data_IF_770316557097
#
_entry.id   IF_770316557097
#
_cell.length_a   1.000
_cell.length_b   1.000
_cell.length_c   1.000
_cell.angle_alpha   90.00
_cell.angle_beta   90.00
_cell.angle_gamma   90.00
#
_symmetry.space_group_name_H-M   'P 1'
#
loop_
_entity.id
_entity.type
_entity.pdbx_description
1 polymer ?
#
# COMPACT_ATOMS: atom_id res chain seq x y z
N UNK A 1 6.05 -3.29 7.14
CA UNK A 1 5.61 -4.40 5.83
C UNK A 1 4.07 -5.22 6.30
N UNK A 2 3.93 -5.35 7.77
CA UNK A 2 3.32 -6.65 7.86
C UNK A 2 2.09 -6.02 8.00
N UNK A 3 1.58 -4.98 8.86
CA UNK A 3 0.23 -4.08 9.02
C UNK A 3 -0.09 -3.66 7.63
N UNK A 4 0.70 -3.05 6.79
CA UNK A 4 0.30 -2.59 5.39
C UNK A 4 -0.15 -3.37 4.48
N UNK A 5 0.36 -4.74 4.42
CA UNK A 5 0.25 -5.87 3.84
C UNK A 5 -1.87 -6.32 3.71
N UNK A 6 -1.71 -6.47 4.72
CA UNK A 6 -3.07 -6.93 5.99
C UNK A 6 -4.21 -5.64 5.24
N UNK A 7 -4.03 -4.29 5.27
CA UNK A 7 -5.16 -3.46 5.01
C UNK A 7 -5.16 -3.14 3.63
N UNK A 8 -4.47 -3.39 2.96
CA UNK A 8 -4.22 -3.85 1.70
C UNK A 8 -5.20 -4.89 1.33
N UNK A 9 -5.09 -5.86 1.77
CA UNK A 9 -5.91 -6.73 0.98
C UNK A 9 -7.72 -6.91 1.59
N UNK A 10 -7.15 -6.01 2.97
CA UNK A 10 -9.00 -6.15 3.38
C UNK A 10 -9.48 -4.80 2.70
N UNK A 11 -8.96 -3.88 1.59
CA UNK A 11 -9.57 -2.51 0.55
C UNK A 11 -9.44 -3.84 -0.75
N UNK A 12 -8.93 -4.55 -1.08
CA UNK A 12 -8.57 -5.34 -1.81
C UNK A 12 -10.47 -6.50 -1.62
N UNK A 13 -10.54 -7.27 -0.95
CA UNK A 13 -12.02 -7.87 -0.57
C UNK A 13 -12.72 -7.24 -0.85
N UNK A 14 -12.85 -5.95 0.11
CA UNK A 14 -13.91 -4.96 0.17
C UNK A 14 -14.46 -4.46 -1.35
N UNK A 15 -13.03 -3.80 -2.59
CA UNK A 15 -13.94 -3.88 -3.81
C UNK A 15 -14.16 -4.98 -4.20
N UNK A 16 -13.51 -5.88 -4.18
CA UNK A 16 -13.94 -7.22 -5.12
C UNK A 16 -15.60 -7.75 -5.11
N UNK A 17 -15.78 -7.32 -3.41
CA UNK A 17 -17.02 -7.91 -2.98
C UNK A 17 -18.04 -7.15 -3.51
N UNK A 18 -17.62 -5.78 -3.63
CA UNK A 18 -18.81 -4.67 -3.42
C UNK A 18 -19.30 -5.19 -5.81
N UNK A 19 -17.64 -5.44 -5.92
CA UNK A 19 -17.79 -5.11 -7.92
C UNK A 19 -18.49 -6.50 -8.19
N UNK A 20 -18.53 -7.54 -7.29
CA UNK A 20 -19.22 -8.93 -7.30
C UNK A 20 -20.59 -8.77 -7.28
N UNK A 21 -20.83 -7.95 -5.88
CA UNK A 21 -22.69 -7.50 -6.28
C UNK A 21 -23.27 -6.74 -6.89
N UNK A 22 -22.19 -5.65 -7.59
CA UNK A 22 -22.67 -4.39 -8.74
C UNK A 22 -23.04 -5.42 -9.93
N UNK A 23 -21.95 -6.76 -9.93
CA UNK A 23 -22.14 -7.22 -11.48
C UNK A 23 -22.91 -8.55 -11.96
N UNK A 24 -23.70 -8.58 -10.09
CA UNK A 24 -24.99 -9.90 -10.36
C UNK A 24 -26.52 -8.64 -10.28
N UNK A 25 -26.31 -7.69 -10.14
CA UNK A 25 -27.44 -6.33 -9.83
C UNK A 25 -27.28 -6.48 -11.62
N UNK A 26 -26.22 -5.85 -12.30
CA UNK A 26 -26.27 -5.39 -13.78
C UNK A 26 -26.84 -6.37 -14.58
N UNK A 27 -26.23 -7.88 -14.38
CA UNK A 27 -26.97 -8.71 -15.12
C UNK A 27 -28.31 -8.84 -15.26
N UNK A 28 -28.94 -8.73 -13.93
CA UNK A 28 -30.27 -9.44 -13.34
C UNK A 28 -31.46 -8.21 -13.77
N UNK A 29 -31.09 -7.00 -14.19
CA UNK A 29 -31.78 -5.64 -14.56
C UNK A 29 -31.53 -4.76 -16.13
N UNK A 30 -30.24 -5.09 -16.54
CA UNK A 30 -29.64 -4.57 -17.64
C UNK A 30 -29.44 -5.24 -18.42
N UNK A 31 -29.37 -6.84 -18.35
CA UNK A 31 -28.49 -7.24 -19.25
C UNK A 31 -27.16 -7.22 -20.09
N UNK A 32 -26.21 -6.33 -19.21
CA UNK A 32 -25.18 -5.67 -19.40
C UNK A 32 -24.77 -5.56 -18.47
N UNK A 33 -22.79 -5.20 -18.43
CA UNK A 33 -22.08 -5.56 -17.41
C UNK A 33 -21.54 -3.58 -17.37
N UNK A 34 -20.88 -3.35 -16.25
CA UNK A 34 -20.45 -1.93 -16.18
C UNK A 34 -18.76 -2.58 -15.96
N UNK A 35 -17.98 -1.68 -17.21
CA UNK A 35 -16.82 -2.15 -17.31
C UNK A 35 -15.60 -1.39 -15.95
N UNK A 36 -16.47 -0.93 -15.24
CA UNK A 36 -15.71 -0.66 -13.95
C UNK A 36 -15.68 -1.50 -13.08
N UNK A 37 -16.93 -1.81 -13.02
CA UNK A 37 -17.16 -3.03 -11.71
C UNK A 37 -16.27 -4.16 -12.27
N UNK A 38 -15.89 -4.24 -13.69
CA UNK A 38 -14.86 -5.52 -13.93
C UNK A 38 -13.64 -5.13 -13.22
N UNK A 39 -13.39 -4.22 -13.98
CA UNK A 39 -11.96 -3.36 -13.40
C UNK A 39 -11.51 -4.29 -12.29
N UNK A 40 -12.67 -3.52 -11.43
CA UNK A 40 -12.23 -3.52 -10.06
C UNK A 40 -11.98 -4.67 -9.19
N UNK A 41 -13.04 -5.87 -9.77
CA UNK A 41 -12.56 -7.17 -9.69
C UNK A 41 -11.61 -7.57 -10.11
N UNK A 42 -11.12 -7.40 -11.17
CA UNK A 42 -9.80 -7.66 -11.47
C UNK A 42 -8.38 -7.35 -10.47
N UNK A 43 -8.57 -5.82 -10.15
CA UNK A 43 -7.23 -5.65 -9.40
C UNK A 43 -7.56 -5.86 -7.94
N UNK A 44 -9.26 -5.77 -6.80
CA UNK A 44 -9.50 -6.42 -6.40
C UNK A 44 -8.85 -7.84 -5.95
N UNK A 45 -9.17 -8.92 -6.61
CA UNK A 45 -8.44 -10.15 -7.33
C UNK A 45 -7.36 -10.51 -7.54
N UNK A 46 -6.56 -9.35 -8.23
CA UNK A 46 -4.95 -9.45 -8.49
C UNK A 46 -4.37 -9.45 -6.97
N UNK A 47 -4.83 -7.86 -6.06
CA UNK A 47 -4.40 -7.91 -4.83
C UNK A 47 -4.15 -8.65 -3.47
N UNK A 48 -5.61 -9.33 -3.67
CA UNK A 48 -5.73 -10.32 -2.99
C UNK A 48 -5.20 -11.93 -3.08
N UNK A 49 -4.28 -12.07 -4.16
CA UNK A 49 -3.68 -12.62 -4.87
C UNK A 49 -2.51 -12.85 -4.61
N UNK A 50 -1.71 -11.66 -5.40
CA UNK A 50 -0.28 -11.35 -5.40
C UNK A 50 0.07 -11.10 -3.72
N UNK A 51 -0.69 -10.73 -3.29
CA UNK A 51 -0.12 -10.02 -1.75
C UNK A 51 0.24 -11.25 -0.99
N UNK A 52 -0.43 -12.41 -0.81
CA UNK A 52 -0.09 -13.44 0.51
C UNK A 52 0.74 -14.43 -0.68
N UNK A 53 0.54 -14.53 -2.10
CA UNK A 53 1.51 -15.32 -2.87
C UNK A 53 3.24 -14.45 -2.46
N UNK A 54 3.56 -13.27 -2.24
CA UNK A 54 4.75 -12.55 -1.65
C UNK A 54 5.19 -12.76 -0.37
N UNK A 55 4.02 -12.76 0.55
CA UNK A 55 4.44 -13.43 1.94
C UNK A 55 4.86 -14.89 2.03
N UNK A 56 4.36 -15.58 0.60
CA UNK A 56 4.56 -17.19 1.26
C UNK A 56 5.99 -17.36 1.08
N UNK A 57 6.17 -16.75 -0.47
CA UNK A 57 7.84 -16.99 -0.89
C UNK A 57 8.67 -16.37 0.25
N UNK A 58 8.74 -15.22 0.79
CA UNK A 58 9.03 -14.56 1.89
C UNK A 58 9.31 -15.98 2.92
N UNK A 59 8.26 -16.45 3.44
CA UNK A 59 8.48 -17.55 4.36
C UNK A 59 9.41 -18.76 4.07
N UNK A 60 9.13 -19.14 3.04
CA UNK A 60 10.09 -20.51 2.64
C UNK A 60 11.34 -20.36 2.32
N UNK A 61 11.74 -18.81 1.84
CA UNK A 61 12.91 -18.61 1.64
C UNK A 61 14.00 -17.85 2.18
N UNK A 62 14.47 -18.25 3.39
CA UNK A 62 15.75 -17.63 4.36
C UNK A 62 16.76 -17.54 3.77
N UNK A 63 17.53 -16.56 2.97
CA UNK A 63 18.22 -16.27 2.75
C UNK A 63 18.60 -14.60 1.33
N UNK A 64 18.89 -13.63 1.83
CA UNK A 64 19.36 -12.48 0.94
C UNK A 64 19.55 -12.57 -0.08
N UNK A 65 18.75 -11.73 -1.35
CA UNK A 65 19.86 -11.41 -2.67
C UNK A 65 18.49 -10.06 -2.72
N UNK A 66 19.45 -8.89 -2.91
CA UNK A 66 18.79 -7.44 -3.08
C UNK A 66 17.86 -7.81 -4.58
N UNK A 67 17.94 -8.77 -5.46
CA UNK A 67 17.28 -8.30 -6.38
C UNK A 67 15.57 -9.22 -5.86
N UNK A 68 15.06 -9.63 -4.93
CA UNK A 68 13.96 -10.25 -5.06
C UNK A 68 13.21 -8.46 -4.27
N UNK A 69 13.56 -7.96 -3.61
CA UNK A 69 13.40 -6.59 -3.48
C UNK A 69 13.05 -5.38 -4.20
N UNK A 70 14.03 -5.93 -5.85
CA UNK A 70 13.07 -5.31 -6.87
C UNK A 70 12.38 -5.55 -7.74
N UNK A 71 11.95 -6.81 -7.67
CA UNK A 71 10.96 -7.71 -8.35
C UNK A 71 9.47 -7.12 -7.62
N UNK A 72 9.99 -7.16 -5.98
CA UNK A 72 8.62 -6.59 -5.47
C UNK A 72 8.26 -5.07 -5.79
N UNK A 73 9.11 -4.52 -5.32
CA UNK A 73 9.00 -2.86 -5.62
C UNK A 73 8.58 -3.15 -7.02
N UNK A 74 8.98 -3.19 -8.06
CA UNK A 74 8.00 -3.12 -9.68
C UNK A 74 6.83 -3.58 -9.66
N UNK A 75 6.08 -4.54 -9.00
CA UNK A 75 4.88 -5.32 -8.91
C UNK A 75 4.32 -4.48 -8.31
N UNK A 76 4.59 -3.79 -6.86
CA UNK A 76 3.89 -2.98 -5.86
C UNK A 76 4.00 -1.42 -6.77
N UNK A 77 4.51 -1.37 -7.61
CA UNK A 77 4.66 0.06 -8.72
C UNK A 77 3.67 -0.18 -9.79
N UNK A 78 3.49 -0.98 -10.45
CA UNK A 78 2.27 -1.72 -10.84
C UNK A 78 1.13 -1.69 -10.52
N UNK A 79 0.77 -2.42 -9.05
CA UNK A 79 -0.02 -2.38 -8.11
C UNK A 79 -0.75 -1.21 -8.03
N UNK A 80 0.15 0.00 -7.98
CA UNK A 80 -0.29 1.13 -7.23
C UNK A 80 -0.81 2.30 -8.83
N UNK A 81 -0.38 2.01 -9.84
CA UNK A 81 -0.82 2.67 -10.92
C UNK A 81 -2.41 1.66 -11.16
N UNK A 82 -2.34 0.71 -10.96
CA UNK A 82 -3.94 -0.41 -11.17
C UNK A 82 -4.99 0.39 -10.10
N UNK A 83 -4.38 0.72 -8.94
CA UNK A 83 -5.25 1.15 -7.77
C UNK A 83 -5.44 2.46 -8.85
N UNK A 84 -4.98 3.59 -9.00
CA UNK A 84 -5.36 5.09 -9.43
C UNK A 84 -6.17 5.16 -10.43
N UNK A 85 -5.75 4.14 -11.63
CA UNK A 85 -6.63 4.39 -12.82
C UNK A 85 -8.19 3.71 -12.55
N UNK A 86 -7.89 2.51 -11.45
CA UNK A 86 -9.47 2.03 -10.95
C UNK A 86 -10.14 3.51 -10.33
N UNK A 87 -9.50 4.04 -9.46
CA UNK A 87 -10.53 4.82 -8.43
C UNK A 87 -10.67 6.40 -9.39
N UNK A 88 -9.92 6.55 -10.17
CA UNK A 88 -10.15 7.68 -11.21
C UNK A 88 -11.34 7.21 -12.63
N UNK A 89 -10.97 6.22 -13.06
CA UNK A 89 -12.67 5.26 -13.40
C UNK A 89 -13.90 5.29 -13.42
N UNK A 90 -13.42 4.95 -12.02
CA UNK A 90 -15.05 4.90 -11.33
C UNK A 90 -15.23 6.10 -11.30
N UNK A 91 -14.47 7.39 -10.52
CA UNK A 91 -15.24 8.54 -10.05
C UNK A 91 -15.89 9.34 -11.47
N UNK A 92 -14.91 8.88 -12.45
CA UNK A 92 -15.22 9.55 -13.82
C UNK A 92 -17.05 9.53 -14.04
N UNK A 93 -17.20 7.85 -14.24
CA UNK A 93 -18.28 7.63 -14.57
C UNK A 93 -19.48 7.81 -13.13
N UNK A 94 -18.92 7.56 -12.10
CA UNK A 94 -20.21 8.24 -10.69
C UNK A 94 -20.20 9.63 -11.20
N UNK A 95 -19.40 10.39 -11.81
CA UNK A 95 -18.97 12.47 -11.99
C UNK A 95 -20.05 12.57 -13.01
N UNK A 96 -20.24 11.18 -14.03
CA UNK A 96 -21.36 11.44 -15.22
C UNK A 96 -22.56 11.22 -15.13
N UNK A 97 -22.46 9.70 -14.21
CA UNK A 97 -23.96 9.13 -13.46
C UNK A 97 -24.82 9.39 -12.66
N UNK A 98 -23.91 10.18 -11.61
CA UNK A 98 -24.69 10.22 -10.48
C UNK A 98 -24.32 11.66 -9.93
N UNK A 99 -24.92 12.76 -9.84
CA UNK A 99 -24.69 13.80 -9.62
C UNK A 99 -24.99 14.12 -7.73
N UNK A 100 -25.97 13.92 -6.86
CA UNK A 100 -26.62 13.29 -5.78
C UNK A 100 -27.33 11.68 -5.86
N UNK A 101 -26.88 10.95 -4.42
CA UNK A 101 -27.55 9.78 -4.37
C UNK A 101 -29.03 9.96 -3.91
N UNK A 102 -30.05 10.83 -4.09
CA UNK A 102 -31.14 11.00 -3.61
C UNK A 102 -32.88 10.53 -4.80
N UNK A 103 -32.16 9.17 -5.23
CA UNK A 103 -33.18 8.67 -5.99
C UNK A 103 -34.74 7.73 -5.10
N UNK A 104 -35.66 7.95 -5.68
CA UNK A 104 -36.95 7.67 -5.41
C UNK A 104 -36.89 6.09 -4.97
N UNK A 105 -36.34 5.39 -5.98
CA UNK A 105 -36.17 3.85 -5.89
C UNK A 105 -34.58 3.29 -4.91
N UNK A 106 -35.00 2.44 -4.10
CA UNK A 106 -34.07 1.85 -2.89
C UNK A 106 -32.96 1.32 -3.59
N UNK A 107 -33.20 0.54 -4.92
CA UNK A 107 -32.20 0.40 -5.79
C UNK A 107 -31.04 0.85 -6.19
N UNK A 108 -31.03 1.98 -6.87
CA UNK A 108 -30.31 3.11 -7.69
C UNK A 108 -29.23 3.90 -6.20
N UNK A 109 -30.29 3.91 -4.78
CA UNK A 109 -29.40 4.61 -4.11
C UNK A 109 -28.40 3.81 -3.54
N UNK A 110 -28.77 2.31 -3.59
CA UNK A 110 -27.74 1.70 -2.98
C UNK A 110 -26.65 1.28 -3.76
N UNK A 111 -26.88 1.33 -5.12
CA UNK A 111 -25.58 1.01 -6.21
C UNK A 111 -24.88 2.55 -6.36
N UNK A 112 -25.54 3.80 -5.96
CA UNK A 112 -24.78 5.10 -5.84
C UNK A 112 -24.09 5.15 -4.45
N UNK A 113 -24.61 4.53 -3.55
CA UNK A 113 -23.55 4.58 -2.34
C UNK A 113 -22.47 3.85 -2.67
N UNK A 114 -22.47 2.05 -3.07
CA UNK A 114 -21.93 1.23 -3.60
C UNK A 114 -20.67 1.94 -3.94
N UNK A 115 -21.02 2.22 -5.31
CA UNK A 115 -19.57 2.80 -6.23
C UNK A 115 -18.94 3.75 -5.64
N UNK A 116 -19.67 4.98 -4.77
CA UNK A 116 -18.74 6.04 -3.58
C UNK A 116 -17.74 5.04 -3.05
N UNK A 117 -18.15 4.28 -1.95
CA UNK A 117 -17.39 3.42 -1.73
C UNK A 117 -16.06 2.68 -2.53
N UNK A 118 -16.37 1.78 -3.49
CA UNK A 118 -15.41 1.44 -4.56
C UNK A 118 -14.51 2.70 -4.65
N UNK A 119 -14.74 4.15 -5.22
CA UNK A 119 -13.78 5.23 -5.46
C UNK A 119 -13.14 4.98 -4.06
N UNK A 120 -13.52 5.67 -2.84
CA UNK A 120 -13.33 5.89 -1.71
C UNK A 120 -12.07 5.27 -1.16
N UNK A 121 -12.62 3.63 -0.84
CA UNK A 121 -11.47 2.70 -0.83
C UNK A 121 -10.04 2.20 -2.00
N UNK A 122 -10.22 2.67 -3.03
CA UNK A 122 -9.56 2.55 -4.11
C UNK A 122 -8.61 3.89 -3.78
N UNK A 123 -9.18 5.05 -3.50
CA UNK A 123 -8.26 6.38 -3.14
C UNK A 123 -7.50 5.79 -1.68
N UNK A 124 -7.89 5.33 -0.59
CA UNK A 124 -7.23 4.95 0.68
C UNK A 124 -6.38 3.93 0.48
N UNK A 125 -6.94 2.70 -0.26
CA UNK A 125 -5.55 1.52 -1.22
C UNK A 125 -4.17 2.57 -1.24
N UNK A 126 -4.64 3.35 -2.68
CA UNK A 126 -3.58 4.17 -2.73
C UNK A 126 -2.05 4.89 -2.01
N UNK A 127 -3.10 5.81 -1.23
CA UNK A 127 -2.57 6.34 -0.52
C UNK A 127 -1.71 5.66 0.63
N UNK A 128 -2.38 4.20 1.09
CA UNK A 128 -2.08 3.95 2.29
C UNK A 128 -0.93 3.18 2.08
N UNK A 129 -0.52 2.68 0.91
CA UNK A 129 0.47 2.39 0.16
C UNK A 129 1.93 3.28 0.01
N UNK A 130 1.36 4.05 -0.54
CA UNK A 130 2.72 5.32 -0.76
C UNK A 130 2.78 5.64 0.49
N UNK A 131 2.35 6.43 1.34
CA UNK A 131 2.84 6.63 2.58
C UNK A 131 3.73 5.89 3.61
N UNK A 132 3.23 4.28 3.66
CA UNK A 132 4.00 3.14 4.37
C UNK A 132 5.80 3.14 4.04
N UNK A 133 5.74 3.39 2.31
CA UNK A 133 6.77 2.91 2.02
C UNK A 133 8.30 3.78 2.74
N UNK A 134 7.97 5.56 2.64
CA UNK A 134 9.23 6.43 3.21
C UNK A 134 9.45 5.84 5.41
N UNK A 135 8.29 5.71 5.47
CA UNK A 135 8.75 5.58 6.76
C UNK A 135 9.19 3.95 7.00
N UNK A 136 9.11 2.92 6.42
CA UNK A 136 9.72 1.59 6.79
C UNK A 136 11.77 2.04 6.30
N UNK A 137 11.71 2.71 5.56
CA UNK A 137 13.07 2.87 5.29
C UNK A 137 13.92 3.93 5.51
N UNK A 138 13.50 5.00 6.30
CA UNK A 138 13.78 6.05 7.22
C UNK A 138 15.05 5.98 8.74
N UNK A 139 14.54 4.17 9.29
CA UNK A 139 15.27 4.01 10.81
C UNK A 139 16.81 3.50 10.05
N UNK A 140 16.53 2.56 8.69
CA UNK A 140 17.29 1.84 8.17
C UNK A 140 18.79 2.67 8.24
N UNK A 141 18.63 3.77 7.41
CA UNK A 141 19.54 4.87 6.88
C UNK A 141 20.03 5.45 8.69
N UNK A 142 19.81 5.80 9.07
CA UNK A 142 20.63 5.65 10.51
C UNK A 142 21.72 4.76 11.46
N UNK A 143 22.17 4.42 10.12
CA UNK A 143 23.51 3.42 10.77
C UNK A 143 24.70 4.37 10.59
N UNK A 144 24.84 5.12 11.20
CA UNK A 144 25.89 6.02 11.03
C UNK A 144 26.82 5.17 12.23
N UNK A 145 28.31 4.87 11.83
CA UNK A 145 28.59 3.88 12.72
C UNK A 145 29.33 4.70 13.62
N UNK A 146 29.02 4.45 15.06
CA UNK A 146 29.97 5.05 16.36
C UNK A 146 30.18 3.70 17.24
N UNK A 147 30.76 2.70 16.21
CA UNK A 147 31.94 2.11 17.43
C UNK A 147 33.10 2.37 16.41
N UNK A 148 34.38 2.37 16.60
CA UNK A 148 35.06 2.27 18.17
C UNK A 148 36.36 2.94 18.54
N UNK A 149 36.91 3.50 18.94
CA UNK A 149 37.91 4.20 19.71
C UNK A 149 38.91 3.88 18.43
N UNK A 150 39.91 5.37 18.48
CA UNK A 150 41.06 5.59 17.99
C UNK A 150 42.31 4.55 18.21
N UNK A 151 42.53 3.95 17.32
CA UNK A 151 43.89 2.93 17.41
C UNK A 151 45.07 3.06 17.72
N UNK A 152 45.14 4.37 18.21
CA UNK A 152 46.77 5.32 18.28
C UNK A 152 46.94 5.14 19.68
N UNK A 153 46.61 4.19 20.79
CA UNK A 153 47.01 4.85 22.29
C UNK A 153 47.43 3.46 22.79
N UNK A 154 49.00 3.08 22.49
CA UNK A 154 49.77 2.31 23.23
C UNK A 154 50.98 3.23 22.79
N UNK A 155 51.90 3.68 23.89
CA UNK A 155 53.56 4.09 24.03
C UNK A 155 53.68 5.14 23.71
N UNK A 156 54.17 6.25 25.13
CA UNK A 156 54.48 7.10 25.71
C UNK A 156 54.53 8.50 25.09
N UNK A 157 54.48 9.20 26.14
CA UNK A 157 54.83 10.23 26.41
C UNK A 157 54.18 10.49 27.58
N UNK A 158 55.00 10.91 28.55
CA UNK A 158 55.00 11.01 30.29
C UNK A 158 55.06 12.81 30.16
N UNK A 159 54.08 13.53 29.99
CA UNK A 159 54.31 14.81 30.63
C UNK A 159 54.22 15.04 31.87
N UNK A 160 55.24 15.62 32.68
CA UNK A 160 54.80 15.55 34.10
C UNK A 160 54.50 16.56 34.64
N UNK A 161 53.56 16.34 35.40
CA UNK A 161 52.39 16.76 36.69
C UNK A 161 53.62 18.25 37.19
N UNK A 162 53.50 19.28 36.72
CA UNK A 162 53.77 20.58 37.38
C UNK A 162 52.65 21.06 38.64
N UNK A 163 52.46 20.80 39.42
CA UNK A 163 51.65 21.35 40.65
C UNK A 163 51.67 22.77 40.40
N UNK A 164 50.95 23.64 40.54
CA UNK A 164 50.39 25.43 41.00
C UNK A 164 49.61 24.82 41.83
N UNK A 165 50.23 24.75 43.11
CA UNK A 165 49.49 25.34 44.40
C UNK A 165 48.59 27.28 43.96
N UNK A 166 47.26 26.85 44.08
CA UNK A 166 46.77 28.60 44.05
C UNK A 166 46.49 28.88 45.84
N UNK A 167 46.84 29.63 46.23
CA UNK A 167 46.43 29.74 47.72
C UNK A 167 44.85 30.27 48.17
#
# INVERSE_FOLDING_TARGET
MRATAGISVLCGIIVLSLGAHLTSLSEEYFESYYIFAALNIAVGGLTMLTIPVMVAIDFVRTGAITSMVLVELVWLSILWVLWIATAAYTADQTSEAFSACDFIYPILNQVCNETRAMEAFGFLAWIVREFSLPLGLGPTLRVGPRGARAPWSFVGFQFPTRAVQLQ
#
